data_IF_262931197986
#
_entry.id   IF_262931197986
#
_cell.length_a   1.000
_cell.length_b   1.000
_cell.length_c   1.000
_cell.angle_alpha   90.00
_cell.angle_beta   90.00
_cell.angle_gamma   90.00
#
_symmetry.space_group_name_H-M   'P 1'
#
loop_
_entity.id
_entity.type
_entity.pdbx_description
1 polymer ?
#
# COMPACT_ATOMS: atom_id res chain seq x y z
N UNK A 1 -8.19 10.93 10.27
CA UNK A 1 -7.07 10.24 10.71
C UNK A 1 -6.16 10.27 9.82
N UNK A 2 -4.90 10.77 9.71
CA UNK A 2 -3.45 10.62 8.89
C UNK A 2 -2.63 9.59 9.31
N UNK A 3 -2.71 8.74 8.40
CA UNK A 3 -1.40 7.66 9.01
C UNK A 3 -0.20 7.65 7.42
N UNK A 4 0.66 6.80 7.93
CA UNK A 4 2.27 7.34 6.70
C UNK A 4 2.72 6.16 7.72
N UNK A 5 2.51 5.39 6.09
CA UNK A 5 3.42 4.34 6.37
C UNK A 5 4.79 4.03 5.04
N UNK A 6 5.66 3.72 5.86
CA UNK A 6 7.35 4.21 5.27
C UNK A 6 7.85 2.78 5.41
N UNK A 7 7.94 1.92 4.11
CA UNK A 7 8.58 0.09 3.80
C UNK A 7 9.61 0.66 3.41
N UNK A 8 10.90 0.39 4.18
CA UNK A 8 12.17 0.53 3.24
C UNK A 8 12.60 -1.06 3.82
N UNK A 9 14.39 -1.37 3.09
CA UNK A 9 15.05 -2.00 3.69
C UNK A 9 14.51 -2.99 3.15
N UNK A 10 13.89 -3.34 2.64
CA UNK A 10 13.43 -4.95 2.46
C UNK A 10 12.32 -5.48 3.14
N UNK A 11 11.19 -4.47 4.01
CA UNK A 11 10.29 -4.71 4.80
C UNK A 11 9.30 -4.98 4.35
N UNK A 12 8.60 -6.44 4.72
CA UNK A 12 7.21 -7.15 4.19
C UNK A 12 5.96 -6.61 4.84
N UNK A 13 4.78 -6.38 4.35
CA UNK A 13 3.76 -6.07 4.83
C UNK A 13 2.28 -6.82 4.24
N UNK A 14 2.31 -8.09 5.16
CA UNK A 14 1.18 -8.50 5.18
C UNK A 14 -0.76 -8.53 5.52
N UNK A 15 -1.57 -7.83 4.79
CA UNK A 15 -2.53 -7.42 4.99
C UNK A 15 -3.51 -6.09 4.31
N UNK A 16 -4.01 -5.82 4.85
CA UNK A 16 -5.02 -4.58 4.26
C UNK A 16 -4.97 -3.42 5.06
N UNK A 17 -4.88 -2.16 4.49
CA UNK A 17 -4.96 -1.11 5.04
C UNK A 17 -6.44 -0.44 4.37
N UNK A 18 -6.68 0.00 5.74
CA UNK A 18 -7.59 1.13 5.42
C UNK A 18 -9.25 -0.21 4.68
N UNK A 19 -9.09 -1.21 5.29
CA UNK A 19 -9.96 -1.83 4.39
C UNK A 19 -11.63 -1.18 4.56
N UNK A 20 -11.98 -0.81 5.41
CA UNK A 20 -13.20 -0.40 5.81
C UNK A 20 -13.34 1.08 4.74
N UNK A 21 -12.47 1.85 4.32
CA UNK A 21 -12.37 3.20 4.03
C UNK A 21 -12.51 4.00 5.17
N UNK A 22 -12.27 4.04 6.10
CA UNK A 22 -12.97 4.89 7.29
C UNK A 22 -11.61 6.45 7.43
N UNK A 23 -10.52 5.55 7.10
CA UNK A 23 -9.46 7.24 7.10
C UNK A 23 -9.07 7.80 5.84
N UNK A 24 -9.00 9.17 6.46
CA UNK A 24 -9.20 10.12 4.93
C UNK A 24 -7.91 9.99 4.20
N UNK A 25 -6.56 9.75 5.27
CA UNK A 25 -5.40 10.28 4.49
C UNK A 25 -4.33 9.33 4.91
N UNK A 26 -4.45 8.03 4.26
CA UNK A 26 -2.98 7.40 4.16
C UNK A 26 -2.24 7.01 3.35
N UNK A 27 -1.31 7.50 3.49
CA UNK A 27 -0.03 7.26 2.70
C UNK A 27 0.54 6.32 2.52
N UNK A 28 1.11 5.67 1.91
CA UNK A 28 2.18 4.24 1.79
C UNK A 28 3.22 4.52 0.69
N UNK A 29 4.57 4.34 1.54
CA UNK A 29 5.66 4.28 0.71
C UNK A 29 6.62 2.96 0.70
N UNK A 30 6.82 2.82 -0.54
CA UNK A 30 7.55 1.45 -0.83
C UNK A 30 8.59 1.35 -1.28
N UNK A 31 10.04 0.92 -0.74
CA UNK A 31 11.11 0.98 -1.51
C UNK A 31 10.97 -0.65 -2.78
N UNK A 32 12.04 -0.86 -3.47
CA UNK A 32 12.16 -0.94 -4.25
C UNK A 32 12.08 -2.60 -3.87
N UNK A 33 12.97 -2.58 -2.35
CA UNK A 33 12.88 -4.49 -1.91
C UNK A 33 11.63 -4.90 -0.97
N UNK A 34 11.27 -3.94 -0.56
CA UNK A 34 10.24 -3.79 0.02
C UNK A 34 8.77 -4.74 -0.60
N UNK A 35 8.03 -5.19 -0.16
CA UNK A 35 6.60 -5.89 -0.35
C UNK A 35 5.69 -5.92 0.37
N UNK A 36 4.44 -5.79 -0.72
CA UNK A 36 3.07 -5.77 0.13
C UNK A 36 1.92 -6.48 -0.29
N UNK A 37 1.43 -7.00 0.50
CA UNK A 37 0.62 -8.50 -0.10
C UNK A 37 -0.59 -8.06 0.11
N UNK A 38 -1.77 -7.74 -0.44
CA UNK A 38 -3.41 -7.53 0.05
C UNK A 38 -3.45 -9.12 0.81
N UNK A 39 -4.47 -8.98 1.74
CA UNK A 39 -5.31 -9.88 2.57
C UNK A 39 -6.89 -9.56 2.36
N UNK A 40 -6.75 -8.12 1.76
CA UNK A 40 -8.44 -7.98 1.55
C UNK A 40 -8.14 -6.23 0.66
N UNK A 41 -9.26 -5.48 0.18
CA UNK A 41 -9.70 -4.68 -0.66
C UNK A 41 -8.70 -3.43 0.09
N UNK A 42 -8.00 -2.92 -0.28
CA UNK A 42 -7.33 -1.21 0.34
C UNK A 42 -7.51 -0.45 -0.39
N UNK A 43 -7.62 0.70 0.79
CA UNK A 43 -7.68 2.19 -0.01
C UNK A 43 -6.36 3.14 0.83
N UNK A 44 -6.13 3.96 -0.34
CA UNK A 44 -4.79 4.71 0.30
C UNK A 44 -5.24 5.98 -0.33
N UNK A 45 -4.71 7.33 -0.01
CA UNK A 45 -4.54 8.65 -0.55
C UNK A 45 -3.64 8.56 -1.40
N UNK A 46 -2.30 7.78 -1.16
CA UNK A 46 -1.42 8.48 -2.07
C UNK A 46 -0.12 7.43 -2.15
N UNK A 47 0.28 6.77 -2.35
CA UNK A 47 1.10 5.45 -2.67
C UNK A 47 1.94 6.16 -3.41
N UNK A 48 3.39 6.03 -2.88
CA UNK A 48 4.60 6.18 -3.27
C UNK A 48 5.76 4.79 -3.61
N UNK A 49 5.86 4.05 -4.53
CA UNK A 49 6.62 2.91 -5.33
C UNK A 49 7.46 3.73 -5.88
N UNK A 50 9.20 2.80 -5.34
CA UNK A 50 10.04 2.97 -6.26
C UNK A 50 10.23 1.91 -7.34
N UNK A 51 9.39 1.01 -7.13
CA UNK A 51 9.62 -0.08 -7.85
C UNK A 51 8.98 0.48 -9.02
N UNK A 52 9.12 0.81 -10.03
CA UNK A 52 8.56 1.26 -11.17
C UNK A 52 7.38 0.38 -12.02
N UNK A 53 7.67 -1.35 -11.92
CA UNK A 53 7.26 -2.23 -11.99
C UNK A 53 5.66 -2.54 -11.73
N UNK A 54 6.00 -2.75 -10.44
CA UNK A 54 4.30 -2.51 -9.23
C UNK A 54 5.06 -4.10 -9.17
N UNK A 55 5.68 -4.23 -8.88
CA UNK A 55 5.53 -6.11 -9.08
C UNK A 55 6.33 -6.61 -7.51
N UNK A 56 6.62 -5.26 -6.92
CA UNK A 56 6.54 -5.53 -5.53
C UNK A 56 5.24 -5.27 -4.65
N UNK A 57 4.01 -5.13 -5.43
CA UNK A 57 2.75 -5.32 -4.74
C UNK A 57 1.72 -6.23 -5.13
N UNK A 58 1.28 -7.07 -4.46
CA UNK A 58 0.63 -8.75 -4.68
C UNK A 58 -0.43 -8.72 -4.47
N UNK A 59 -1.50 -8.39 -5.24
CA UNK A 59 -2.92 -8.15 -4.79
C UNK A 59 -3.76 -9.36 -4.43
N UNK A 60 -3.73 -10.27 -4.68
CA UNK A 60 -3.99 -11.43 -4.08
C UNK A 60 -5.47 -11.56 -4.38
N UNK A 61 -5.47 -10.75 -5.69
CA UNK A 61 -6.80 -11.17 -6.36
C UNK A 61 -8.10 -9.93 -5.33
N UNK A 62 -7.52 -8.97 -4.38
CA UNK A 62 -8.11 -8.08 -4.11
C UNK A 62 -7.78 -6.56 -4.70
N UNK A 63 -8.34 -5.57 -4.70
CA UNK A 63 -7.81 -4.23 -5.01
C UNK A 63 -7.10 -3.43 -4.39
N UNK A 64 -6.49 -2.56 -5.14
CA UNK A 64 -5.70 -1.43 -4.26
C UNK A 64 -6.58 -0.38 -5.01
N UNK A 65 -6.93 0.62 -4.54
CA UNK A 65 -7.96 2.01 -4.93
C UNK A 65 -6.80 2.76 -4.10
N UNK A 66 -6.07 4.06 -4.89
CA UNK A 66 -5.55 5.32 -4.71
C UNK A 66 -5.72 6.69 -5.23
N UNK A 67 -6.52 7.43 -4.08
CA UNK A 67 -7.13 8.51 -4.43
C UNK A 67 -6.63 9.48 -5.45
N UNK A 68 -5.26 9.44 -4.97
CA UNK A 68 -4.33 10.83 -5.60
C UNK A 68 -3.33 10.23 -5.94
N UNK A 69 -3.49 10.09 -7.43
CA UNK A 69 -2.74 9.47 -8.26
C UNK A 69 -1.48 10.56 -8.91
#
# INVERSE_FOLDING_TARGET
STVALDMTNGSSLVGAINNDNTAKEITVKLSKDSSWTLTGDSYVKTLTNEDTTGENIHLNGYKLVVADK
#
